data_IF_640145648267
#
_entry.id   IF_640145648267
#
_cell.length_a   1.000
_cell.length_b   1.000
_cell.length_c   1.000
_cell.angle_alpha   90.00
_cell.angle_beta   90.00
_cell.angle_gamma   90.00
#
_symmetry.space_group_name_H-M   'P 1'
#
loop_
_entity.id
_entity.type
_entity.pdbx_description
1 polymer ?
#
# COMPACT_ATOMS: atom_id res chain seq x y z
N UNK A 1 3.83 5.93 -7.33
CA UNK A 1 5.05 5.39 -6.99
C UNK A 1 4.52 4.12 -6.74
N UNK A 2 5.21 3.13 -7.20
CA UNK A 2 5.22 1.74 -6.83
C UNK A 2 6.16 0.56 -6.36
N UNK A 3 5.20 -0.30 -6.27
CA UNK A 3 6.04 -1.34 -5.03
C UNK A 3 5.58 -3.15 -5.33
N UNK A 4 6.35 -3.89 -5.01
CA UNK A 4 5.91 -5.37 -5.00
C UNK A 4 5.27 -5.62 -3.75
N UNK A 5 4.41 -6.42 -3.31
CA UNK A 5 3.50 -7.59 -2.25
C UNK A 5 3.76 -8.85 -2.87
N UNK A 6 4.93 -8.90 -1.49
CA UNK A 6 4.88 -10.84 -1.30
C UNK A 6 3.93 -11.49 -0.20
N UNK A 7 3.18 -12.36 -0.99
CA UNK A 7 2.40 -12.92 0.00
C UNK A 7 3.32 -14.06 1.09
N UNK A 8 3.16 -13.67 2.12
CA UNK A 8 3.29 -14.32 3.50
C UNK A 8 2.20 -15.21 4.03
N UNK A 9 1.21 -15.21 3.36
CA UNK A 9 -0.16 -15.68 3.93
C UNK A 9 0.14 -17.40 3.87
N UNK A 10 -0.61 -18.21 4.41
CA UNK A 10 -1.12 -19.73 4.13
C UNK A 10 -2.03 -19.70 3.04
N UNK A 11 -2.69 -19.09 2.70
CA UNK A 11 -3.86 -18.88 1.93
C UNK A 11 -3.97 -17.44 1.08
N UNK A 12 -4.73 -17.82 -0.48
CA UNK A 12 -5.11 -16.69 -0.87
C UNK A 12 -5.53 -15.09 0.11
N UNK A 13 -5.28 -14.31 0.06
CA UNK A 13 -5.57 -12.80 0.72
C UNK A 13 -5.31 -11.22 -0.12
N UNK A 14 -6.68 -10.70 -0.03
CA UNK A 14 -6.53 -9.39 -0.53
C UNK A 14 -5.27 -8.67 0.26
N UNK A 15 -4.69 -7.29 -0.18
CA UNK A 15 -3.76 -6.83 0.66
C UNK A 15 -4.59 -5.05 0.20
N UNK A 16 -4.52 -4.39 1.29
CA UNK A 16 -4.87 -3.19 0.44
C UNK A 16 -3.10 -2.72 1.66
N UNK A 17 -2.67 -1.57 0.58
CA UNK A 17 -1.12 -0.92 0.83
C UNK A 17 -1.77 0.51 0.90
N UNK A 18 -2.09 0.98 2.00
CA UNK A 18 -2.29 2.64 2.35
C UNK A 18 -0.57 3.32 2.65
N UNK A 19 -0.53 4.35 1.76
CA UNK A 19 0.85 5.07 1.86
C UNK A 19 0.39 6.55 2.14
N UNK A 20 0.86 6.93 3.06
CA UNK A 20 1.06 8.30 3.68
C UNK A 20 2.33 9.35 3.45
N UNK A 21 1.93 10.28 2.74
CA UNK A 21 3.19 11.33 2.64
C UNK A 21 2.88 12.32 4.06
N UNK A 22 3.92 12.46 4.34
CA UNK A 22 3.90 13.44 5.65
C UNK A 22 5.16 14.21 5.19
N UNK A 23 4.85 16.01 6.20
CA UNK A 23 5.73 17.00 6.17
C UNK A 23 6.78 16.52 7.52
N UNK A 24 7.17 17.33 8.31
CA UNK A 24 8.55 17.60 9.45
C UNK A 24 7.40 17.37 10.84
N UNK A 25 6.53 18.46 10.41
CA UNK A 25 5.00 18.83 11.46
C UNK A 25 4.76 17.51 11.71
N UNK A 26 4.45 15.98 10.94
CA UNK A 26 3.64 15.13 10.92
C UNK A 26 2.19 14.73 10.37
N UNK A 27 2.10 16.47 9.22
CA UNK A 27 1.00 16.72 8.62
C UNK A 27 0.90 15.51 7.31
N UNK A 28 -0.15 15.06 7.42
CA UNK A 28 -0.30 14.37 6.06
C UNK A 28 -0.83 15.14 4.71
N UNK A 29 0.19 14.89 3.83
CA UNK A 29 -0.31 15.78 3.05
C UNK A 29 -1.29 15.14 1.66
N UNK A 30 -0.82 13.92 1.63
CA UNK A 30 -1.37 13.04 0.08
C UNK A 30 -1.42 11.40 1.41
N UNK A 31 -2.25 10.96 0.61
CA UNK A 31 -2.65 9.22 0.46
C UNK A 31 -2.83 8.62 -0.55
N UNK A 32 -2.23 7.59 -0.86
CA UNK A 32 -1.97 7.06 -1.96
C UNK A 32 -2.91 5.29 -1.36
N UNK A 33 -4.06 4.99 -2.02
CA UNK A 33 -3.81 3.63 -1.86
C UNK A 33 -4.41 2.70 -3.46
N UNK A 34 -3.21 1.49 -3.16
CA UNK A 34 -3.68 0.20 -3.58
C UNK A 34 -4.25 -1.10 -3.22
N UNK A 35 -4.50 -1.85 -4.00
CA UNK A 35 -5.37 -3.01 -3.83
C UNK A 35 -4.92 -4.08 -4.37
N UNK A 36 -4.48 -5.62 -3.86
CA UNK A 36 -4.18 -6.36 -4.67
C UNK A 36 -4.79 -7.52 -3.64
N UNK A 37 -5.98 -7.98 -4.68
CA UNK A 37 -6.87 -9.04 -4.78
C UNK A 37 -6.09 -10.22 -4.78
N UNK A 38 -6.72 -11.70 -3.99
CA UNK A 38 -6.80 -12.85 -4.33
C UNK A 38 -4.62 -13.19 -4.48
N UNK A 39 -4.15 -12.92 -3.64
CA UNK A 39 -2.71 -12.85 -3.48
C UNK A 39 -2.32 -14.29 -3.22
N UNK A 40 -2.25 -14.77 -4.21
CA UNK A 40 -1.83 -16.81 -3.22
C UNK A 40 -0.61 -16.74 -2.97
N UNK A 41 -0.43 -17.95 -1.79
CA UNK A 41 0.90 -17.97 -0.98
C UNK A 41 2.15 -18.08 -1.86
N UNK A 42 3.15 -17.08 -0.95
CA UNK A 42 4.10 -17.00 -1.74
C UNK A 42 4.26 -16.22 -3.23
N UNK A 43 3.22 -16.16 -3.47
CA UNK A 43 3.05 -15.23 -4.59
C UNK A 43 3.62 -13.63 -4.44
N UNK A 44 4.10 -13.22 -5.70
CA UNK A 44 4.63 -11.68 -5.85
C UNK A 44 3.63 -11.04 -6.87
N UNK A 45 3.03 -9.81 -6.69
CA UNK A 45 2.60 -9.03 -7.54
C UNK A 45 2.85 -7.81 -7.07
N UNK A 46 3.12 -6.86 -8.27
CA UNK A 46 3.54 -5.48 -8.41
C UNK A 46 2.07 -4.90 -8.16
N UNK A 47 2.11 -3.65 -7.47
CA UNK A 47 1.42 -2.09 -7.39
C UNK A 47 1.86 -1.37 -7.55
N UNK A 48 0.74 0.05 -8.09
CA UNK A 48 0.95 0.96 -8.37
C UNK A 48 -0.02 1.81 -7.50
N UNK A 49 0.62 2.89 -7.16
CA UNK A 49 -0.27 4.00 -6.04
C UNK A 49 -1.29 4.86 -6.62
N UNK A 50 -2.42 5.43 -6.92
CA UNK A 50 -2.70 6.37 -7.39
C UNK A 50 -2.23 7.79 -7.77
N UNK A 51 -1.83 7.94 -6.51
CA UNK A 51 -1.12 9.40 -6.53
C UNK A 51 0.05 10.32 -6.37
N UNK A 52 0.49 11.40 -6.65
CA UNK A 52 1.94 11.88 -6.69
C UNK A 52 2.37 12.17 -5.30
N UNK A 53 3.71 11.89 -5.59
CA UNK A 53 4.25 13.12 -3.53
C UNK A 53 4.17 14.31 -3.98
N UNK A 54 3.09 14.73 -2.95
CA UNK A 54 3.40 16.15 -3.04
C UNK A 54 4.58 16.79 -2.55
N UNK A 55 5.00 18.00 -3.41
CA UNK A 55 6.02 18.54 -2.79
C UNK A 55 5.59 19.01 -1.03
N UNK A 56 7.03 19.33 -0.46
CA UNK A 56 7.14 19.27 1.23
C UNK A 56 6.72 18.11 2.13
N UNK A 57 6.63 16.86 1.36
CA UNK A 57 6.48 15.57 2.06
C UNK A 57 8.28 15.37 2.27
N UNK A 58 8.43 14.99 3.34
CA UNK A 58 9.99 14.92 4.04
C UNK A 58 9.66 12.96 4.32
N UNK A 59 8.76 12.66 4.82
CA UNK A 59 8.67 10.96 5.20
C UNK A 59 7.21 10.13 4.42
N UNK A 60 7.26 9.33 3.97
CA UNK A 60 6.63 8.35 3.37
C UNK A 60 6.45 7.21 4.24
N UNK A 61 5.52 6.91 5.24
CA UNK A 61 4.76 5.40 5.85
C UNK A 61 3.98 4.56 4.90
N UNK A 62 4.36 3.69 5.11
CA UNK A 62 3.43 2.60 4.31
C UNK A 62 2.75 1.46 5.57
N UNK A 63 1.48 1.08 5.10
CA UNK A 63 0.32 0.34 6.46
C UNK A 63 -0.25 -0.68 5.05
N UNK A 64 0.15 -1.76 5.48
CA UNK A 64 -0.51 -2.65 4.48
C UNK A 64 -0.93 -3.70 5.29
N UNK A 65 -2.45 -3.92 5.32
CA UNK A 65 -3.36 -4.75 5.84
C UNK A 65 -3.51 -6.04 5.35
N UNK A 66 -3.43 -7.33 5.56
CA UNK A 66 -4.28 -8.17 4.43
C UNK A 66 -5.58 -8.77 5.01
N UNK A 67 -6.51 -9.48 4.25
CA UNK A 67 -7.66 -9.64 4.65
C UNK A 67 -8.43 -10.04 3.90
N UNK A 68 -9.68 -10.64 4.06
CA UNK A 68 -10.63 -10.71 2.75
C UNK A 68 -11.49 -9.48 2.72
N UNK A 69 -11.51 -8.92 1.21
CA UNK A 69 -12.67 -8.03 1.24
C UNK A 69 -13.99 -8.27 0.25
N UNK A 70 -15.35 -7.52 1.03
CA UNK A 70 -16.29 -7.98 0.59
C UNK A 70 -16.69 -7.23 -0.13
N UNK A 71 -17.27 -7.19 -1.10
CA UNK A 71 -17.95 -6.14 -2.25
C UNK A 71 -19.89 -6.35 -1.57
#
# INVERSE_FOLDING_TARGET
MEGTITSTAKVARDYVVTVSWINETSDVLARGIAVVEALEPSASQDFQLSTEVPEGASVCTFNVMRGTIKS
#
